data_IF_206706770822
#
_entry.id   IF_206706770822
#
_cell.length_a   1.000
_cell.length_b   1.000
_cell.length_c   1.000
_cell.angle_alpha   90.00
_cell.angle_beta   90.00
_cell.angle_gamma   90.00
#
_symmetry.space_group_name_H-M   'P 1'
#
loop_
_entity.id
_entity.type
_entity.pdbx_description
1 polymer ?
#
# COMPACT_ATOMS: atom_id res chain seq x y z
N UNK A 1 -32.58 -82.56 -10.30
CA UNK A 1 -31.80 -84.11 -10.45
C UNK A 1 -30.61 -83.50 -9.23
N UNK A 2 -30.49 -83.79 -8.36
CA UNK A 2 -28.99 -84.48 -8.11
C UNK A 2 -28.18 -83.15 -7.22
N UNK A 3 -27.72 -83.05 -6.84
CA UNK A 3 -27.42 -83.44 -4.93
C UNK A 3 -26.35 -82.57 -5.06
N UNK A 4 -26.78 -82.10 -3.19
CA UNK A 4 -25.84 -82.26 -1.83
C UNK A 4 -24.37 -82.57 -2.02
N UNK A 5 -23.90 -81.83 -1.61
CA UNK A 5 -22.91 -82.04 -0.45
C UNK A 5 -22.53 -80.78 0.89
N UNK A 6 -22.84 -80.66 1.73
CA UNK A 6 -22.10 -80.11 3.03
C UNK A 6 -20.25 -80.24 3.26
N UNK A 7 -19.62 -79.39 3.37
CA UNK A 7 -18.66 -78.93 4.79
C UNK A 7 -18.60 -78.23 5.48
N UNK A 8 -18.59 -78.09 7.04
CA UNK A 8 -18.40 -77.47 8.05
C UNK A 8 -16.86 -77.44 8.03
N UNK A 9 -15.98 -76.54 8.24
CA UNK A 9 -15.18 -75.93 9.44
C UNK A 9 -14.89 -74.57 9.90
N UNK A 10 -15.24 -74.39 11.21
CA UNK A 10 -14.36 -73.85 12.19
C UNK A 10 -13.81 -72.63 12.19
N UNK A 11 -13.93 -71.18 12.89
CA UNK A 11 -13.46 -70.47 13.64
C UNK A 11 -12.06 -70.51 13.31
N UNK A 12 -11.80 -69.20 13.30
CA UNK A 12 -10.69 -67.98 13.91
C UNK A 12 -11.25 -66.71 13.70
N UNK A 13 -11.45 -66.60 14.60
CA UNK A 13 -11.53 -65.03 15.23
C UNK A 13 -9.76 -63.94 15.51
N UNK A 14 -9.83 -63.40 14.36
CA UNK A 14 -8.52 -62.42 15.01
C UNK A 14 -9.03 -61.24 14.80
N UNK A 15 -8.27 -60.76 15.97
CA UNK A 15 -9.08 -59.58 16.40
C UNK A 15 -7.76 -58.29 15.80
N UNK A 16 -7.79 -57.67 15.21
CA UNK A 16 -6.85 -57.02 14.12
C UNK A 16 -7.55 -55.23 14.57
N UNK A 17 -6.71 -54.55 15.73
CA UNK A 17 -7.22 -53.43 16.18
C UNK A 17 -5.93 -52.88 14.96
N UNK A 18 -6.60 -51.97 14.09
CA UNK A 18 -5.64 -51.00 13.02
C UNK A 18 -6.28 -49.85 13.76
N UNK A 19 -4.96 -49.16 14.44
CA UNK A 19 -4.71 -47.99 15.13
C UNK A 19 -4.41 -47.12 13.77
N UNK A 20 -4.92 -46.94 12.91
CA UNK A 20 -4.63 -46.01 11.82
C UNK A 20 -4.67 -44.49 11.87
N UNK A 21 -4.16 -43.90 13.27
CA UNK A 21 -3.90 -42.60 13.28
C UNK A 21 -3.05 -42.28 12.16
N UNK A 22 -3.08 -41.84 10.96
CA UNK A 22 -2.71 -41.37 9.95
C UNK A 22 -2.94 -39.93 10.12
N UNK A 23 -2.48 -39.15 11.21
CA UNK A 23 -2.58 -37.65 10.95
C UNK A 23 -1.33 -36.90 10.17
N UNK A 24 -1.63 -37.13 8.66
CA UNK A 24 -0.70 -36.21 8.13
C UNK A 24 -1.38 -35.36 7.72
N UNK A 25 -0.63 -34.41 8.41
CA UNK A 25 -1.12 -32.70 8.52
C UNK A 25 0.32 -32.12 8.63
N UNK A 26 0.31 -32.16 7.31
CA UNK A 26 1.43 -31.81 6.07
C UNK A 26 0.89 -29.97 6.58
N UNK A 27 2.39 -29.38 6.88
CA UNK A 27 2.16 -27.87 7.28
C UNK A 27 1.58 -27.31 6.05
N UNK A 28 0.85 -26.59 6.56
CA UNK A 28 0.23 -25.78 4.82
C UNK A 28 1.47 -24.77 4.04
N UNK A 29 1.62 -24.50 2.76
CA UNK A 29 2.50 -24.48 2.00
C UNK A 29 2.91 -23.11 2.61
N UNK A 30 4.00 -22.65 2.70
CA UNK A 30 3.67 -20.96 3.13
C UNK A 30 3.68 -20.45 1.69
N UNK A 31 3.10 -18.72 2.14
CA UNK A 31 1.80 -18.23 1.23
C UNK A 31 2.91 -17.60 0.35
N UNK A 32 2.59 -17.38 -0.85
CA UNK A 32 3.24 -16.48 -2.34
C UNK A 32 3.70 -15.58 -1.73
N UNK A 33 4.89 -15.41 -1.77
CA UNK A 33 4.89 -13.70 -1.40
C UNK A 33 4.76 -13.07 -2.93
N UNK A 34 4.01 -12.82 -3.70
CA UNK A 34 3.93 -12.14 -4.70
C UNK A 34 2.87 -10.96 -4.83
N UNK A 35 2.44 -10.88 -3.89
CA UNK A 35 0.91 -9.93 -3.35
C UNK A 35 -0.31 -10.22 -4.20
N UNK A 36 -0.59 -11.53 -4.41
CA UNK A 36 -1.66 -12.01 -5.00
C UNK A 36 -2.43 -12.43 -3.62
N UNK A 37 -1.86 -12.51 -2.08
CA UNK A 37 -2.70 -13.30 -1.47
C UNK A 37 -2.53 -11.79 -0.15
N UNK A 38 -3.38 -12.19 1.16
CA UNK A 38 -3.16 -11.40 2.03
C UNK A 38 -2.30 -12.22 3.22
N UNK A 39 -2.23 -13.05 3.31
CA UNK A 39 -1.32 -14.40 3.89
C UNK A 39 0.08 -14.06 3.98
N UNK A 40 0.24 -13.05 2.76
CA UNK A 40 1.66 -13.09 2.91
C UNK A 40 2.20 -12.29 4.19
N UNK A 41 1.87 -10.93 4.60
CA UNK A 41 2.36 -10.81 5.43
C UNK A 41 2.09 -11.36 7.04
N UNK A 42 3.64 -10.58 7.56
CA UNK A 42 4.92 -11.67 8.61
C UNK A 42 4.39 -10.39 9.56
N UNK A 43 3.42 -10.72 10.98
CA UNK A 43 3.49 -9.78 11.87
C UNK A 43 4.79 -9.90 12.40
N UNK A 44 5.56 -10.69 12.99
CA UNK A 44 7.11 -11.26 13.29
C UNK A 44 8.15 -10.65 12.58
N UNK A 45 7.64 -10.12 11.08
CA UNK A 45 8.72 -9.42 10.45
C UNK A 45 9.10 -8.34 10.85
N UNK A 46 7.45 -7.62 10.56
CA UNK A 46 7.33 -6.48 10.90
C UNK A 46 8.10 -5.75 12.25
N UNK A 47 7.43 -6.72 13.26
CA UNK A 47 8.23 -6.60 14.74
C UNK A 47 9.21 -6.34 14.80
N UNK A 48 10.22 -7.29 14.00
CA UNK A 48 11.37 -7.23 14.05
C UNK A 48 12.16 -6.16 13.14
N UNK A 49 11.49 -4.76 12.65
CA UNK A 49 11.63 -3.62 11.53
C UNK A 49 11.44 -2.65 12.80
N UNK A 50 10.57 -3.10 14.00
CA UNK A 50 10.18 -1.57 14.65
C UNK A 50 10.96 -0.97 15.13
N UNK A 51 12.44 -1.57 15.95
CA UNK A 51 13.58 -0.17 16.29
C UNK A 51 14.18 0.25 15.18
N UNK A 52 14.62 -0.16 14.16
CA UNK A 52 15.19 0.53 13.10
C UNK A 52 14.31 1.61 12.95
N UNK A 53 13.01 1.45 12.53
CA UNK A 53 12.20 2.45 11.93
C UNK A 53 11.79 3.18 12.92
N UNK A 54 12.02 2.89 14.18
CA UNK A 54 11.30 3.74 15.45
C UNK A 54 12.58 5.02 15.98
N UNK A 55 13.60 4.08 15.15
CA UNK A 55 15.08 5.16 15.14
C UNK A 55 15.10 6.36 13.99
N UNK A 56 14.82 5.70 12.98
CA UNK A 56 14.44 6.72 11.92
C UNK A 56 12.99 7.85 12.19
N UNK A 57 11.87 7.07 12.30
CA UNK A 57 10.55 7.92 13.35
C UNK A 57 11.25 9.13 14.21
N UNK A 58 12.04 8.88 15.03
CA UNK A 58 12.39 9.55 16.39
C UNK A 58 13.39 10.61 16.05
N UNK A 59 14.24 10.26 15.55
CA UNK A 59 15.72 10.79 15.44
C UNK A 59 15.88 11.72 13.82
N UNK A 60 15.87 10.31 12.86
CA UNK A 60 16.04 11.13 11.26
C UNK A 60 14.72 11.70 11.03
N UNK A 61 13.71 11.37 11.16
CA UNK A 61 12.40 12.63 10.80
C UNK A 61 11.80 13.29 11.84
N UNK A 62 12.26 12.78 13.13
CA UNK A 62 11.24 13.72 14.06
C UNK A 62 10.25 13.43 13.55
N UNK A 63 9.44 12.41 13.76
CA UNK A 63 7.73 12.37 12.85
C UNK A 63 7.21 12.89 14.03
N UNK A 64 5.99 13.42 13.58
CA UNK A 64 4.63 13.69 14.54
C UNK A 64 3.47 13.81 13.93
N UNK A 65 3.22 12.54 14.40
CA UNK A 65 1.74 12.11 13.86
C UNK A 65 0.38 12.82 14.69
N UNK A 66 -0.90 12.81 14.10
CA UNK A 66 -1.86 13.54 14.90
C UNK A 66 -2.79 12.54 14.31
N UNK A 67 -4.64 12.76 14.83
CA UNK A 67 -5.64 12.47 14.06
C UNK A 67 -5.87 11.49 14.46
N UNK A 68 -5.48 10.23 15.59
CA UNK A 68 -5.67 9.41 15.71
C UNK A 68 -7.47 8.48 16.08
N UNK A 69 -7.84 9.43 17.00
CA UNK A 69 -9.38 9.93 16.80
C UNK A 69 -10.35 9.41 16.15
N UNK A 70 -9.87 9.46 14.96
CA UNK A 70 -10.26 9.62 13.21
C UNK A 70 -10.53 7.99 12.78
N UNK A 71 -9.62 7.33 13.23
CA UNK A 71 -9.75 5.89 13.10
C UNK A 71 -10.03 4.92 14.01
N UNK A 72 -11.13 4.34 13.21
CA UNK A 72 -12.30 3.01 14.06
C UNK A 72 -11.05 2.27 14.65
N UNK A 73 -11.54 1.65 15.45
CA UNK A 73 -10.67 -0.13 16.19
C UNK A 73 -11.12 -1.44 14.81
N UNK A 74 -12.00 -1.32 14.74
CA UNK A 74 -12.02 -2.48 13.70
C UNK A 74 -12.76 -1.98 12.57
N UNK A 75 -13.07 -2.37 11.37
CA UNK A 75 -13.66 -2.75 10.12
C UNK A 75 -13.01 -2.38 9.15
N UNK A 76 -13.45 -1.91 7.85
CA UNK A 76 -12.69 -1.71 6.62
C UNK A 76 -12.82 0.13 6.20
N UNK A 77 -11.57 0.22 6.03
CA UNK A 77 -11.73 2.10 5.61
C UNK A 77 -10.59 1.72 4.14
N UNK A 78 -10.75 3.11 3.69
CA UNK A 78 -9.53 3.73 2.61
C UNK A 78 -8.87 4.58 3.46
N UNK A 79 -7.86 3.95 3.41
CA UNK A 79 -6.91 4.96 3.80
C UNK A 79 -5.86 5.78 2.46
N UNK A 80 -6.27 7.30 2.17
CA UNK A 80 -5.81 7.17 0.92
C UNK A 80 -5.22 8.80 0.98
N UNK A 81 -3.52 8.68 0.51
CA UNK A 81 -2.63 9.61 0.39
C UNK A 81 -2.12 10.20 -0.31
N UNK A 82 -1.22 11.80 -0.23
CA UNK A 82 -0.45 11.60 -1.38
C UNK A 82 1.07 11.26 -1.42
N UNK A 83 2.01 11.24 -2.40
CA UNK A 83 2.68 10.24 -1.92
C UNK A 83 4.33 11.28 -2.29
N UNK A 84 4.96 10.96 -1.58
CA UNK A 84 6.18 12.31 -1.01
C UNK A 84 7.14 11.93 -1.25
N UNK A 85 8.43 12.57 -1.51
CA UNK A 85 9.92 12.22 -0.99
C UNK A 85 10.41 11.36 -1.83
N UNK A 86 9.87 10.73 -3.11
CA UNK A 86 10.91 10.25 -4.58
C UNK A 86 10.04 8.65 -3.53
N UNK A 87 11.31 7.67 -4.41
CA UNK A 87 11.17 6.51 -4.01
C UNK A 87 11.49 5.91 -2.59
N UNK A 88 12.17 6.73 -2.09
CA UNK A 88 12.24 6.39 -0.35
C UNK A 88 11.15 6.75 0.22
N UNK A 89 9.64 7.63 0.14
CA UNK A 89 8.70 7.41 0.51
C UNK A 89 8.38 7.54 1.60
N UNK A 90 9.15 8.56 2.52
CA UNK A 90 9.27 8.52 3.85
C UNK A 90 8.29 8.54 4.61
N UNK A 91 7.05 9.10 4.25
CA UNK A 91 5.78 9.32 4.87
C UNK A 91 5.38 8.20 5.31
N UNK A 92 5.05 7.53 3.89
CA UNK A 92 4.53 6.09 4.08
C UNK A 92 5.13 5.62 5.31
N UNK A 93 6.47 5.13 4.79
CA UNK A 93 7.11 4.07 5.83
C UNK A 93 6.93 4.26 7.50
N UNK A 94 6.57 5.86 7.48
CA UNK A 94 6.55 6.39 8.95
C UNK A 94 5.01 6.12 8.87
N UNK A 95 4.30 6.58 8.16
CA UNK A 95 2.98 6.04 8.72
C UNK A 95 2.45 4.46 9.26
N UNK A 96 3.22 4.26 8.50
CA UNK A 96 3.00 2.12 8.30
C UNK A 96 3.75 1.56 10.10
N UNK A 97 4.61 2.82 10.28
CA UNK A 97 5.21 2.36 11.63
C UNK A 97 4.75 3.36 12.24
N UNK A 98 4.09 4.58 12.55
CA UNK A 98 3.12 4.76 13.56
C UNK A 98 1.98 3.93 13.80
N UNK A 99 1.23 3.17 12.37
CA UNK A 99 0.39 2.44 12.68
C UNK A 99 0.48 0.81 13.51
N UNK A 100 1.67 0.59 13.47
CA UNK A 100 2.18 -0.89 13.94
C UNK A 100 2.37 -0.33 15.06
N UNK A 101 3.35 0.93 15.93
CA UNK A 101 3.23 1.26 17.09
C UNK A 101 2.04 1.43 18.04
N UNK A 102 0.97 2.10 16.88
CA UNK A 102 -0.18 2.57 18.15
C UNK A 102 -1.20 1.71 18.22
N UNK A 103 -1.08 0.10 17.17
CA UNK A 103 -1.92 -0.42 17.25
C UNK A 103 -1.69 -2.19 17.04
N UNK A 104 -0.30 -2.15 17.43
CA UNK A 104 0.08 -3.12 17.63
C UNK A 104 0.74 -3.70 16.07
N UNK A 105 1.44 -4.56 16.09
CA UNK A 105 2.29 -5.65 14.82
C UNK A 105 1.00 -6.50 14.09
N UNK A 106 0.31 -7.31 14.84
CA UNK A 106 -0.85 -7.80 14.31
C UNK A 106 -2.12 -7.36 14.07
N UNK A 107 -2.26 -5.48 14.65
CA UNK A 107 -3.26 -5.45 13.53
C UNK A 107 -2.91 -5.41 11.97
N UNK A 108 -3.35 -5.96 10.98
CA UNK A 108 -2.93 -5.23 9.45
C UNK A 108 -3.14 -3.78 9.26
N UNK A 109 -2.62 -3.65 8.14
CA UNK A 109 -3.34 -2.24 7.20
C UNK A 109 -2.38 -3.07 5.94
N UNK A 110 -3.10 -3.16 5.17
CA UNK A 110 -2.69 -3.60 3.55
C UNK A 110 -2.06 -2.18 2.84
N UNK A 111 -1.01 -2.27 2.03
CA UNK A 111 -0.13 -1.13 0.95
C UNK A 111 -0.89 -1.13 -0.71
N UNK A 112 -1.47 -0.70 -1.81
CA UNK A 112 -1.54 -0.96 -2.64
C UNK A 112 -0.19 -0.70 -2.87
N UNK A 113 0.42 -1.68 -3.31
CA UNK A 113 1.99 -1.55 -4.27
C UNK A 113 1.93 -1.85 -5.71
N UNK A 114 2.83 -0.57 -6.22
CA UNK A 114 2.56 -0.80 -7.54
C UNK A 114 3.17 -2.07 -8.41
N UNK A 115 2.79 -2.86 -9.30
CA UNK A 115 3.48 -3.79 -9.96
C UNK A 115 4.54 -3.72 -10.54
N UNK A 116 5.36 -2.47 -10.87
CA UNK A 116 6.62 -2.52 -11.05
C UNK A 116 7.55 -2.96 -9.93
N UNK A 117 7.28 -2.52 -9.09
CA UNK A 117 7.79 -3.46 -7.95
C UNK A 117 8.84 -4.43 -7.81
N UNK A 118 7.23 -5.47 -8.03
CA UNK A 118 7.98 -6.75 -8.17
C UNK A 118 8.95 -7.22 -9.57
N UNK A 119 8.48 -6.10 -10.99
CA UNK A 119 9.28 -6.31 -11.80
C UNK A 119 10.90 -6.04 -11.50
N UNK A 120 11.04 -4.84 -11.20
CA UNK A 120 12.23 -4.21 -11.22
C UNK A 120 13.05 -4.61 -9.42
N UNK A 121 12.14 -4.99 -8.90
CA UNK A 121 13.10 -5.32 -7.73
C UNK A 121 12.44 -6.33 -6.79
N UNK A 122 12.33 -7.65 -7.19
CA UNK A 122 11.95 -8.86 -6.63
C UNK A 122 12.31 -8.76 -4.82
N UNK A 123 13.35 -8.98 -4.88
CA UNK A 123 13.82 -8.93 -3.26
C UNK A 123 13.15 -7.97 -2.20
N UNK A 124 12.93 -6.72 -2.46
CA UNK A 124 12.06 -5.88 -2.03
C UNK A 124 10.61 -5.55 -2.25
N UNK A 125 10.00 -6.65 -2.97
CA UNK A 125 8.71 -6.60 -3.23
C UNK A 125 8.16 -8.10 -2.44
N UNK A 126 9.19 -8.85 -1.99
CA UNK A 126 9.24 -9.59 -1.22
C UNK A 126 9.22 -9.56 -0.01
N UNK A 127 9.74 -8.57 0.28
CA UNK A 127 10.23 -7.60 1.88
C UNK A 127 9.08 -6.90 2.37
N UNK A 128 7.90 -6.41 1.39
CA UNK A 128 7.25 -5.46 1.53
C UNK A 128 5.94 -6.23 1.52
N UNK A 129 5.79 -7.22 0.95
CA UNK A 129 4.96 -8.38 1.03
C UNK A 129 4.59 -8.51 2.85
N UNK A 130 5.75 -9.07 2.98
CA UNK A 130 5.99 -9.36 4.80
C UNK A 130 5.22 -8.11 5.54
N UNK A 131 5.52 -6.56 5.24
CA UNK A 131 5.13 -6.18 5.56
C UNK A 131 3.63 -5.49 5.58
N UNK A 132 2.59 -6.37 4.80
CA UNK A 132 1.09 -6.30 4.30
C UNK A 132 1.33 -5.73 2.53
N UNK A 133 2.06 -5.48 2.01
CA UNK A 133 1.94 -4.80 0.82
C UNK A 133 1.35 -5.84 -0.23
N UNK A 134 0.38 -5.72 -1.19
CA UNK A 134 -0.60 -5.81 -2.05
C UNK A 134 -0.34 -5.59 -2.98
N UNK A 135 -0.51 -6.15 -4.40
CA UNK A 135 -0.58 -5.59 -5.50
C UNK A 135 -1.80 -4.59 -5.72
N UNK A 136 -1.40 -3.07 -6.37
CA UNK A 136 -1.92 -2.22 -6.78
C UNK A 136 -3.01 -2.95 -8.04
N UNK A 137 -4.33 -3.90 -7.39
CA UNK A 137 -4.91 -4.09 -8.75
C UNK A 137 -6.63 -4.17 -8.04
N UNK A 138 -7.80 -4.00 -8.29
CA UNK A 138 -8.86 -3.96 -8.04
C UNK A 138 -9.11 -5.26 -6.78
N UNK A 139 -8.52 -6.30 -7.38
CA UNK A 139 -9.13 -8.07 -6.93
C UNK A 139 -8.93 -8.01 -5.02
N UNK A 140 -7.20 -7.53 -5.22
CA UNK A 140 -6.70 -7.88 -4.30
C UNK A 140 -7.56 -6.25 -2.91
N UNK A 141 -7.48 -5.18 -3.57
CA UNK A 141 -7.94 -4.26 -2.48
C UNK A 141 -9.25 -4.46 -2.17
N UNK A 142 -10.09 -5.26 -2.63
CA UNK A 142 -11.79 -5.33 -2.49
C UNK A 142 -11.63 -6.62 -1.79
N UNK A 143 -10.44 -7.58 -1.75
CA UNK A 143 -10.42 -8.37 -1.34
C UNK A 143 -9.90 -8.33 0.26
N UNK A 144 -9.07 -7.34 0.42
CA UNK A 144 -9.06 -7.06 1.91
C UNK A 144 -10.05 -5.71 2.86
N UNK A 145 -10.26 -5.22 2.02
CA UNK A 145 -11.30 -4.82 2.47
C UNK A 145 -12.81 -5.09 2.56
N UNK A 146 -12.90 -5.63 1.79
CA UNK A 146 -14.22 -7.19 2.45
C UNK A 146 -14.38 -7.84 3.41
N UNK A 147 -12.64 -8.28 3.62
CA UNK A 147 -12.28 -8.73 4.95
C UNK A 147 -12.29 -7.98 6.06
N UNK A 148 -13.07 -6.90 5.83
CA UNK A 148 -12.74 -5.83 7.13
C UNK A 148 -11.43 -5.09 7.05
N UNK A 149 -10.51 -5.51 6.42
CA UNK A 149 -9.29 -4.91 6.63
C UNK A 149 -8.92 -3.54 6.02
N UNK A 150 -8.13 -2.48 6.92
CA UNK A 150 -8.11 -1.35 6.29
C UNK A 150 -7.10 -1.40 5.35
N UNK A 151 -6.98 -0.08 4.03
CA UNK A 151 -6.31 -0.21 3.04
C UNK A 151 -5.69 1.10 2.61
N UNK A 152 -4.15 1.68 2.91
CA UNK A 152 -3.44 2.38 1.92
C UNK A 152 -3.40 2.69 0.55
N UNK A 153 -3.46 3.43 0.31
CA UNK A 153 -3.21 3.62 -0.99
C UNK A 153 -2.82 5.30 -1.04
N UNK A 154 -2.06 5.26 -2.34
CA UNK A 154 -1.26 6.82 -3.17
C UNK A 154 -1.98 6.59 -4.12
N UNK A 155 -3.10 7.09 -4.70
CA UNK A 155 -3.08 6.99 -6.02
C UNK A 155 -2.77 7.74 -7.10
N UNK A 156 -1.76 9.36 -6.85
CA UNK A 156 -1.30 10.06 -7.51
C UNK A 156 -0.01 8.90 -8.28
N UNK A 157 0.65 7.87 -8.07
CA UNK A 157 1.82 6.83 -8.48
C UNK A 157 3.06 7.80 -8.19
N UNK A 158 3.82 7.43 -9.70
CA UNK A 158 4.63 8.13 -9.88
C UNK A 158 4.75 9.35 -10.14
N UNK A 159 3.96 10.00 -10.96
CA UNK A 159 3.85 11.48 -10.96
C UNK A 159 3.67 12.32 -9.68
N UNK A 160 2.78 11.38 -8.45
CA UNK A 160 3.27 12.18 -7.41
C UNK A 160 4.47 12.50 -6.93
N UNK A 161 4.54 11.33 -6.81
CA UNK A 161 6.24 10.76 -5.41
C UNK A 161 7.01 12.20 -6.12
N UNK A 162 7.38 12.21 -7.27
CA UNK A 162 8.37 13.15 -8.07
C UNK A 162 7.89 14.36 -8.46
N UNK A 163 6.50 14.79 -8.30
CA UNK A 163 6.32 16.01 -9.03
C UNK A 163 6.95 16.84 -7.88
N UNK A 164 7.30 18.36 -9.28
CA UNK A 164 7.96 19.37 -8.57
C UNK A 164 8.28 20.32 -7.24
N UNK A 165 9.11 20.52 -6.47
CA UNK A 165 9.41 20.84 -4.96
C UNK A 165 8.53 22.00 -4.57
N UNK A 166 8.11 23.17 -5.74
CA UNK A 166 7.18 24.35 -6.19
C UNK A 166 5.96 23.33 -5.28
N UNK A 167 5.59 22.10 -5.92
CA UNK A 167 4.03 21.37 -5.70
C UNK A 167 3.92 20.69 -4.19
N UNK A 168 4.94 21.12 -3.89
CA UNK A 168 5.22 19.97 -2.31
C UNK A 168 4.51 20.17 -1.58
N UNK A 169 3.68 21.32 -1.48
CA UNK A 169 2.40 21.29 -0.67
C UNK A 169 0.81 21.22 -1.02
N UNK A 170 0.70 20.55 -2.06
CA UNK A 170 -0.47 20.18 -3.27
C UNK A 170 -0.70 18.72 -3.70
N UNK A 171 -1.70 18.55 -3.25
CA UNK A 171 -2.81 17.33 -3.00
C UNK A 171 -2.92 16.92 -4.48
N UNK A 172 -2.05 15.80 -5.38
CA UNK A 172 -2.10 15.16 -6.22
C UNK A 172 -2.42 13.99 -6.76
N UNK A 173 -2.79 13.66 -7.38
CA UNK A 173 -4.00 12.22 -7.40
C UNK A 173 -3.28 11.91 -9.11
N UNK A 174 -2.58 12.58 -10.16
CA UNK A 174 -2.33 12.41 -11.54
C UNK A 174 -4.36 11.71 -12.33
N UNK A 175 -5.04 12.75 -11.55
CA UNK A 175 -6.55 12.17 -12.49
C UNK A 175 -6.91 11.04 -12.17
N UNK A 176 -6.33 9.70 -11.34
CA UNK A 176 -6.83 8.63 -11.37
C UNK A 176 -7.97 8.83 -10.13
N UNK A 177 -9.12 8.13 -10.77
CA UNK A 177 -10.13 7.78 -9.74
C UNK A 177 -10.66 7.16 -9.33
N UNK A 178 -9.64 5.93 -10.22
CA UNK A 178 -10.00 4.29 -9.31
C UNK A 178 -10.13 3.90 -8.15
N UNK A 179 -9.26 5.08 -6.89
CA UNK A 179 -9.51 4.58 -5.72
C UNK A 179 -11.27 5.13 -5.15
N UNK A 180 -11.85 6.08 -5.71
CA UNK A 180 -13.31 6.43 -5.32
C UNK A 180 -14.12 5.23 -5.48
N UNK A 181 -13.90 4.85 -7.21
CA UNK A 181 -14.79 3.43 -7.41
C UNK A 181 -14.84 2.29 -6.33
N UNK A 182 -13.37 2.35 -6.19
CA UNK A 182 -13.19 1.29 -4.93
C UNK A 182 -14.02 1.32 -3.83
N UNK A 183 -13.84 2.62 -2.59
CA UNK A 183 -14.74 3.05 -1.51
C UNK A 183 -15.82 3.04 -2.02
N UNK A 184 -16.71 3.41 -3.21
CA UNK A 184 -17.92 3.27 -3.64
C UNK A 184 -18.39 2.04 -3.71
N UNK A 185 -17.73 0.96 -4.17
CA UNK A 185 -17.95 -0.43 -4.46
C UNK A 185 -17.68 -1.45 -3.25
N UNK A 186 -17.02 -0.98 -2.44
CA UNK A 186 -16.77 -1.78 -1.09
C UNK A 186 -17.27 -0.77 -0.20
N UNK A 187 -18.13 0.08 -0.33
CA UNK A 187 -19.00 0.82 0.47
C UNK A 187 -18.17 1.38 2.03
N UNK A 188 -16.91 2.06 1.62
CA UNK A 188 -15.83 1.84 2.59
C UNK A 188 -15.51 3.67 2.86
N UNK A 189 -15.65 4.20 3.63
CA UNK A 189 -15.08 5.63 3.83
C UNK A 189 -14.28 5.80 3.27
N UNK A 190 -13.57 6.76 3.11
CA UNK A 190 -12.28 7.46 2.44
C UNK A 190 -11.81 7.97 3.64
N UNK A 191 -10.52 7.75 4.71
CA UNK A 191 -10.03 8.32 5.56
C UNK A 191 -8.87 8.86 5.27
N UNK A 192 -8.33 10.11 5.00
CA UNK A 192 -7.57 11.19 4.31
C UNK A 192 -6.53 10.91 5.22
N UNK A 193 -5.55 10.43 4.41
CA UNK A 193 -3.99 10.54 5.32
C UNK A 193 -3.14 12.23 4.83
N UNK A 194 -2.93 13.06 5.08
CA UNK A 194 -1.57 13.85 4.59
C UNK A 194 -0.49 13.74 5.59
N UNK A 195 0.50 14.54 4.52
CA UNK A 195 1.61 14.59 4.85
C UNK A 195 2.73 16.16 4.91
N UNK A 196 3.04 16.70 5.56
CA UNK A 196 4.15 17.60 5.14
C UNK A 196 5.59 17.60 5.60
N UNK A 197 6.51 17.55 4.80
CA UNK A 197 7.95 17.95 5.17
C UNK A 197 8.44 16.96 4.73
N UNK A 198 7.78 15.77 4.45
CA UNK A 198 8.19 14.46 3.65
C UNK A 198 9.04 14.92 1.80
N UNK A 199 8.17 15.53 1.66
CA UNK A 199 8.53 16.13 0.32
C UNK A 199 9.83 17.08 0.33
N UNK A 200 10.06 17.41 1.24
CA UNK A 200 11.59 18.50 0.81
C UNK A 200 13.03 17.08 1.46
N UNK A 201 12.65 15.92 1.57
CA UNK A 201 13.55 14.87 1.47
C UNK A 201 13.89 14.88 0.41
N UNK A 202 13.42 15.20 -0.41
CA UNK A 202 13.91 15.05 -2.57
C UNK A 202 13.57 16.40 -2.52
N UNK A 203 14.44 17.20 -3.12
CA UNK A 203 14.70 18.32 -4.14
C UNK A 203 14.26 18.15 -5.75
N UNK A 204 12.79 17.90 -5.84
CA UNK A 204 13.00 17.52 -6.89
C UNK A 204 12.50 19.04 -7.77
N UNK A 205 13.33 18.67 -9.35
CA UNK A 205 13.61 20.34 -9.90
C UNK A 205 12.13 20.39 -11.19
N UNK A 206 12.24 19.80 -11.84
CA UNK A 206 11.14 19.19 -12.74
C UNK A 206 10.94 17.38 -13.35
N UNK A 207 10.00 17.50 -14.23
CA UNK A 207 9.76 16.23 -14.83
C UNK A 207 9.79 16.47 -15.94
N UNK A 208 10.84 15.66 -16.81
CA UNK A 208 11.63 16.08 -18.29
C UNK A 208 10.31 14.44 -19.23
N UNK A 209 10.05 13.77 -18.71
CA UNK A 209 8.90 12.81 -18.87
C UNK A 209 8.35 12.41 -20.25
N UNK A 210 8.09 14.03 -20.97
CA UNK A 210 7.10 14.44 -21.96
C UNK A 210 8.34 14.44 -22.78
N UNK A 211 9.46 14.89 -22.91
CA UNK A 211 10.39 15.13 -23.72
C UNK A 211 11.04 13.94 -23.73
N UNK A 212 11.28 12.85 -22.81
CA UNK A 212 12.05 11.90 -23.10
C UNK A 212 11.52 10.46 -23.83
N UNK A 213 10.01 11.04 -23.95
CA UNK A 213 8.96 10.44 -24.34
C UNK A 213 9.26 10.54 -26.12
N UNK A 214 8.82 11.87 -26.55
CA UNK A 214 8.95 12.33 -27.50
C UNK A 214 10.27 11.40 -28.90
N UNK A 215 11.32 11.60 -27.68
CA UNK A 215 12.71 10.84 -28.17
C UNK A 215 12.61 9.06 -28.43
N UNK A 216 12.11 8.65 -27.57
CA UNK A 216 11.28 7.42 -27.24
C UNK A 216 10.61 7.18 -28.59
N UNK A 217 9.65 8.00 -28.97
CA UNK A 217 8.82 7.72 -30.05
C UNK A 217 9.44 8.05 -31.60
N UNK A 218 10.74 8.51 -31.98
CA UNK A 218 11.50 8.98 -32.65
C UNK A 218 12.67 7.46 -32.59
N UNK A 219 12.27 6.47 -31.83
CA UNK A 219 13.42 5.35 -31.57
C UNK A 219 14.58 5.49 -30.85
N UNK A 220 14.50 5.94 -29.52
CA UNK A 220 15.51 6.17 -28.84
C UNK A 220 15.18 4.87 -27.97
N UNK A 221 15.40 3.72 -27.19
CA UNK A 221 15.09 3.20 -26.40
C UNK A 221 14.71 3.26 -25.06
N UNK A 222 13.20 2.63 -24.71
CA UNK A 222 13.63 3.12 -22.58
C UNK A 222 15.14 2.23 -22.11
N UNK A 223 15.68 2.66 -21.16
CA UNK A 223 16.54 2.02 -20.09
C UNK A 223 16.29 0.73 -19.60
N UNK A 224 16.64 -0.41 -20.01
CA UNK A 224 15.63 -1.68 -19.75
C UNK A 224 15.08 -2.34 -20.27
N UNK A 225 14.20 -1.35 -21.45
CA UNK A 225 13.00 -1.75 -22.15
C UNK A 225 11.79 -1.73 -21.37
N UNK A 226 11.95 -0.44 -20.36
CA UNK A 226 10.91 -0.20 -19.22
C UNK A 226 10.42 1.44 -19.12
N UNK A 227 9.09 1.71 -19.45
CA UNK A 227 9.04 3.02 -19.30
C UNK A 227 8.87 3.51 -18.41
N UNK A 228 9.52 4.13 -17.72
CA UNK A 228 9.50 4.60 -16.06
C UNK A 228 8.20 5.64 -15.66
N UNK A 229 7.31 5.70 -16.92
CA UNK A 229 6.10 7.13 -16.55
C UNK A 229 6.59 7.83 -16.23
N UNK A 230 7.75 8.30 -15.34
CA UNK A 230 8.47 9.88 -14.81
C UNK A 230 9.92 9.84 -15.29
N UNK A 231 10.39 11.02 -15.16
CA UNK A 231 11.96 11.35 -15.84
C UNK A 231 12.02 12.29 -15.04
N UNK A 232 11.93 12.39 -13.60
CA UNK A 232 12.58 13.60 -12.69
C UNK A 232 13.75 14.10 -13.04
N UNK A 233 13.93 15.24 -12.87
CA UNK A 233 15.50 16.14 -12.56
C UNK A 233 15.56 16.14 -10.96
N UNK A 234 16.28 15.68 -10.21
CA UNK A 234 16.09 15.66 -8.59
C UNK A 234 17.82 16.44 -8.12
N UNK A 235 17.65 16.81 -6.64
CA UNK A 235 18.65 16.61 -6.46
C UNK A 235 18.77 16.34 -4.83
N UNK A 236 19.34 15.05 -4.66
CA UNK A 236 19.34 14.02 -3.62
C UNK A 236 20.50 13.29 -3.64
N UNK A 237 20.46 12.71 -2.10
CA UNK A 237 21.15 11.60 -1.52
C UNK A 237 21.50 10.40 -2.58
N UNK A 238 22.35 9.27 -3.21
CA UNK A 238 23.53 9.93 -2.82
C UNK A 238 24.22 10.24 -4.37
N UNK A 239 23.30 10.57 -4.60
CA UNK A 239 23.71 11.10 -6.36
C UNK A 239 24.08 12.10 -6.74
N UNK A 240 23.52 13.50 -5.83
CA UNK A 240 23.61 14.99 -6.10
C UNK A 240 22.25 15.47 -7.27
N UNK A 241 23.01 15.97 -8.11
CA UNK A 241 21.85 16.42 -9.46
C UNK A 241 21.99 15.25 -10.24
N UNK A 242 20.38 14.40 -10.24
CA UNK A 242 20.61 13.50 -10.83
C UNK A 242 19.36 13.59 -11.91
N UNK A 243 18.92 12.52 -12.71
CA UNK A 243 18.22 12.51 -14.08
C UNK A 243 17.11 11.17 -13.96
N UNK A 244 15.89 11.03 -13.94
CA UNK A 244 15.65 10.02 -13.82
C UNK A 244 15.08 9.16 -12.51
N UNK A 245 14.11 8.00 -12.26
CA UNK A 245 13.24 7.74 -11.01
C UNK A 245 14.77 6.82 -10.44
N UNK A 246 15.74 7.12 -10.03
CA UNK A 246 16.72 6.28 -9.33
C UNK A 246 16.26 6.47 -7.95
N UNK A 247 17.00 5.11 -7.26
CA UNK A 247 16.62 5.17 -5.53
C UNK A 247 17.35 5.95 -4.70
N UNK A 248 16.90 7.15 -3.78
CA UNK A 248 17.41 7.90 -3.28
C UNK A 248 16.97 7.91 -1.60
N UNK A 249 18.56 8.27 -1.12
CA UNK A 249 18.61 8.52 0.45
C UNK A 249 17.61 9.29 0.67
N UNK A 250 16.61 9.68 1.67
CA UNK A 250 16.12 11.08 1.70
C UNK A 250 16.67 11.50 2.78
N UNK A 251 16.78 12.84 2.53
CA UNK A 251 17.22 14.05 3.71
C UNK A 251 16.52 13.96 5.04
N UNK A 252 17.54 14.75 6.04
CA UNK A 252 16.85 14.29 7.47
C UNK A 252 15.88 15.36 7.36
N UNK A 253 14.46 15.29 8.07
CA UNK A 253 13.84 16.47 8.30
C UNK A 253 12.61 16.07 9.18
N UNK A 254 11.62 17.08 9.60
CA UNK A 254 10.65 16.78 10.63
C UNK A 254 9.59 16.55 9.27
N UNK A 255 8.79 14.94 9.53
CA UNK A 255 7.63 14.81 8.54
C UNK A 255 6.11 15.15 10.00
N UNK A 256 5.44 15.89 9.11
CA UNK A 256 4.29 16.13 10.26
C UNK A 256 3.03 14.60 9.61
N UNK A 257 2.46 13.91 10.19
CA UNK A 257 1.61 13.06 9.11
C UNK A 257 0.34 13.25 9.90
N UNK A 258 -1.04 13.60 9.31
CA UNK A 258 -2.31 13.97 10.26
C UNK A 258 -3.06 12.48 9.65
N UNK A 259 -3.98 12.32 9.77
CA UNK A 259 -5.31 11.48 10.03
C UNK A 259 -6.65 12.31 9.84
N UNK A 260 -7.17 12.42 8.84
CA UNK A 260 -7.90 13.64 8.66
C UNK A 260 -9.32 12.61 9.37
N UNK A 261 -10.63 13.47 9.42
CA UNK A 261 -12.07 12.91 9.62
C UNK A 261 -12.17 12.19 8.29
N UNK A 262 -12.66 11.01 8.22
CA UNK A 262 -13.51 10.00 7.39
C UNK A 262 -14.47 10.89 6.14
N UNK A 263 -14.52 10.80 5.36
CA UNK A 263 -15.31 11.37 3.84
C UNK A 263 -16.35 9.95 4.10
N UNK A 264 -17.45 9.93 4.15
CA UNK A 264 -18.66 9.00 4.33
C UNK A 264 -19.49 9.83 2.47
N UNK A 265 -19.67 9.17 1.76
CA UNK A 265 -20.37 9.37 0.47
C UNK A 265 -21.83 9.11 0.62
N UNK A 266 -22.53 10.08 -0.12
CA UNK A 266 -24.10 10.07 0.31
C UNK A 266 -24.33 8.43 -0.36
N UNK A 267 -23.81 7.93 -1.61
CA UNK A 267 -24.09 7.20 -2.36
C UNK A 267 -23.25 5.84 -2.38
N UNK A 268 -23.36 4.76 -2.55
CA UNK A 268 -22.32 3.59 -2.27
C UNK A 268 -23.07 2.35 -3.53
N UNK A 269 -22.22 1.94 -3.45
CA UNK A 269 -22.65 0.00 -4.59
C UNK A 269 -22.17 0.54 -5.98
N UNK A 270 -22.60 -0.86 -6.59
CA UNK A 270 -22.38 -0.42 -8.05
C UNK A 270 -22.54 0.61 -8.97
N UNK A 271 -23.68 0.80 -8.59
CA UNK A 271 -24.59 2.12 -9.81
C UNK A 271 -23.58 2.96 -9.41
N UNK A 272 -23.67 3.77 -7.88
CA UNK A 272 -22.50 4.65 -8.10
C UNK A 272 -21.12 4.98 -8.38
N UNK A 273 -20.66 3.82 -8.04
CA UNK A 273 -18.92 3.71 -8.59
C UNK A 273 -19.38 3.51 -10.20
N UNK A 274 -20.53 3.21 -10.94
CA UNK A 274 -20.02 3.48 -12.19
C UNK A 274 -21.47 4.37 -13.01
N UNK A 275 -21.46 5.48 -12.04
CA UNK A 275 -21.76 6.86 -12.79
C UNK A 275 -21.03 7.57 -12.79
N UNK A 276 -20.01 7.89 -13.52
CA UNK A 276 -19.02 9.15 -14.03
C UNK A 276 -18.95 10.43 -13.29
N UNK A 277 -20.12 11.01 -13.13
CA UNK A 277 -20.48 12.49 -13.07
C UNK A 277 -20.06 12.21 -11.42
N UNK A 278 -20.80 11.56 -10.59
CA UNK A 278 -20.78 11.07 -9.58
C UNK A 278 -19.68 10.45 -9.05
N UNK A 279 -18.86 9.92 -9.25
CA UNK A 279 -17.28 9.45 -9.24
C UNK A 279 -16.30 11.01 -9.46
N UNK A 280 -17.03 11.67 -9.85
CA UNK A 280 -16.15 12.88 -10.40
C UNK A 280 -16.22 13.63 -8.93
N UNK A 281 -17.31 14.02 -8.98
CA UNK A 281 -17.47 15.11 -7.40
C UNK A 281 -17.12 14.25 -6.61
N UNK A 282 -17.10 13.28 -6.22
CA UNK A 282 -16.56 12.81 -4.74
C UNK A 282 -15.05 12.55 -4.88
N UNK A 283 -14.67 12.47 -6.14
CA UNK A 283 -13.40 12.82 -6.52
C UNK A 283 -12.51 14.78 -5.98
N UNK A 284 -13.89 15.10 -6.30
CA UNK A 284 -13.11 16.59 -6.43
C UNK A 284 -13.70 17.09 -4.58
N UNK A 285 -14.49 16.26 -4.07
CA UNK A 285 -14.85 16.44 -2.72
C UNK A 285 -13.76 16.16 -1.87
N UNK A 286 -13.06 14.95 -2.16
CA UNK A 286 -11.59 14.46 -1.74
C UNK A 286 -11.08 15.04 -1.76
N UNK A 287 -10.55 15.36 -3.27
CA UNK A 287 -9.49 16.03 -3.35
C UNK A 287 -9.23 17.37 -2.64
N UNK A 288 -10.43 18.61 -2.51
CA UNK A 288 -10.35 19.49 -2.22
C UNK A 288 -10.31 19.54 -0.39
N UNK A 289 -10.49 18.73 0.23
CA UNK A 289 -10.98 18.35 1.72
C UNK A 289 -9.42 18.12 1.96
N UNK A 290 -8.85 17.52 1.40
CA UNK A 290 -7.92 16.88 1.76
C UNK A 290 -6.48 17.71 1.08
N UNK A 291 -6.71 18.59 0.37
CA UNK A 291 -6.06 19.88 -0.06
C UNK A 291 -6.21 21.06 0.99
N UNK A 292 -7.16 21.22 1.98
CA UNK A 292 -8.05 22.63 2.87
C UNK A 292 -7.34 21.42 4.46
N UNK A 293 -6.90 20.72 4.62
CA UNK A 293 -6.34 20.20 5.91
C UNK A 293 -4.61 19.85 5.60
N UNK A 294 -4.33 20.01 4.54
CA UNK A 294 -3.03 19.86 4.04
C UNK A 294 -2.36 21.75 4.06
N UNK A 295 -3.00 22.55 3.89
CA UNK A 295 -3.10 23.79 4.07
C UNK A 295 -2.83 24.12 5.49
N UNK A 296 -4.02 23.68 6.21
CA UNK A 296 -4.25 24.24 7.55
C UNK A 296 -2.91 23.28 8.34
N UNK A 297 -2.07 21.85 8.16
CA UNK A 297 -1.07 21.57 8.75
C UNK A 297 -0.07 22.62 8.49
N UNK A 298 -0.04 22.89 7.03
CA UNK A 298 1.15 24.02 6.87
C UNK A 298 0.98 24.89 7.70
N UNK A 299 0.01 25.51 7.80
CA UNK A 299 -0.16 26.82 8.56
C UNK A 299 0.31 26.81 9.98
N UNK A 300 -0.16 25.72 10.65
CA UNK A 300 0.44 25.28 12.27
C UNK A 300 1.68 25.12 11.89
N UNK A 301 2.44 24.20 11.57
CA UNK A 301 3.50 24.03 11.48
C UNK A 301 4.62 25.03 11.09
N UNK A 302 4.13 26.01 10.46
CA UNK A 302 4.86 27.42 10.41
C UNK A 302 5.09 28.58 11.21
N UNK A 303 3.61 28.07 12.35
CA UNK A 303 3.99 29.04 12.96
C UNK A 303 4.02 28.47 14.47
N UNK A 304 4.55 27.19 14.68
CA UNK A 304 5.13 26.59 15.65
C UNK A 304 6.98 26.54 15.89
#
# INVERSE_FOLDING_TARGET
MNRFTDNHTEHHTEHHTDNHTDNNYAPPSPPDLDGWCLQGRDPEFVRSLMPVLGWFYQHYFRVKMDGWQHLRDSGRMLIVGSHNGGLAAPDMHMGLYGWADRFGCDRPLYGLMHPKVWEMSPPVATQAVRCGAIRAHPRMAIAALQADYPVLVYPGGPEDVFRPHNMRNQIYFAGRRGFIKLALRTESPIVPLISHGAHDTLIVLADCYQQVKILHDLGMPWLLDIDPEVFPIYLGLPWGLSIGPLPNIPLPGEIYIRICEPIVFQRYGREAAGDRDYVESCYQLVKTQMQQELDRLVLQVEKS
#
